data_IF_089241875647
#
_entry.id   IF_089241875647
#
_cell.length_a   1.000
_cell.length_b   1.000
_cell.length_c   1.000
_cell.angle_alpha   90.00
_cell.angle_beta   90.00
_cell.angle_gamma   90.00
#
_symmetry.space_group_name_H-M   'P 1'
#
loop_
_entity.id
_entity.type
_entity.pdbx_description
1 polymer ?
#
# COMPACT_ATOMS: atom_id res chain seq x y z
N UNK A 1 -25.53 -56.49 7.84
CA UNK A 1 -26.23 -55.48 7.20
C UNK A 1 -24.91 -54.15 6.62
N UNK A 2 -24.02 -55.04 5.65
CA UNK A 2 -22.89 -53.73 5.40
C UNK A 2 -22.94 -53.37 3.80
N UNK A 3 -23.18 -51.66 3.80
CA UNK A 3 -23.52 -50.88 3.34
C UNK A 3 -21.89 -50.26 3.11
N UNK A 4 -20.92 -50.96 2.15
CA UNK A 4 -19.73 -50.20 2.29
C UNK A 4 -20.12 -49.55 0.81
N UNK A 5 -20.82 -49.00 0.54
CA UNK A 5 -20.81 -47.73 -0.75
C UNK A 5 -19.64 -47.08 -1.10
N UNK A 6 -18.77 -47.49 -1.99
CA UNK A 6 -17.22 -46.90 -2.34
C UNK A 6 -17.71 -45.61 -2.88
N UNK A 7 -17.08 -44.70 -3.24
CA UNK A 7 -17.31 -44.02 -4.06
C UNK A 7 -16.88 -44.10 -5.41
N UNK A 8 -17.95 -43.62 -6.41
CA UNK A 8 -17.74 -43.91 -7.44
C UNK A 8 -16.65 -42.93 -8.29
N UNK A 9 -15.51 -43.53 -9.14
CA UNK A 9 -14.80 -43.13 -9.92
C UNK A 9 -14.90 -41.67 -10.79
N UNK A 10 -16.37 -40.88 -10.94
CA UNK A 10 -16.86 -39.88 -11.32
C UNK A 10 -17.11 -38.93 -9.98
N UNK A 11 -17.20 -39.12 -9.13
CA UNK A 11 -16.98 -38.58 -7.93
C UNK A 11 -16.05 -37.83 -7.20
N UNK A 12 -15.05 -39.14 -7.29
CA UNK A 12 -13.69 -38.55 -6.60
C UNK A 12 -13.31 -37.50 -8.03
N UNK A 13 -13.13 -37.80 -9.23
CA UNK A 13 -13.04 -37.04 -10.39
C UNK A 13 -13.66 -35.68 -9.92
N UNK A 14 -14.41 -35.24 -9.70
CA UNK A 14 -15.42 -34.11 -9.78
C UNK A 14 -15.05 -33.28 -8.55
N UNK A 15 -14.76 -34.40 -8.03
CA UNK A 15 -14.65 -33.46 -6.26
C UNK A 15 -12.97 -33.04 -6.23
N UNK A 16 -11.87 -33.89 -7.18
CA UNK A 16 -10.44 -33.62 -7.21
C UNK A 16 -10.50 -32.22 -8.45
N UNK A 17 -11.61 -32.19 -9.40
CA UNK A 17 -11.32 -30.67 -10.02
C UNK A 17 -11.83 -29.38 -9.46
N UNK A 18 -12.98 -29.96 -8.13
CA UNK A 18 -13.73 -28.79 -7.81
C UNK A 18 -12.35 -28.19 -6.36
N UNK A 19 -12.14 -29.43 -5.99
CA UNK A 19 -10.97 -28.89 -4.68
C UNK A 19 -9.66 -28.08 -5.52
N UNK A 20 -9.25 -28.60 -6.68
CA UNK A 20 -7.87 -28.04 -7.45
C UNK A 20 -8.37 -26.63 -7.60
N UNK A 21 -9.58 -26.77 -8.47
CA UNK A 21 -10.06 -25.06 -9.03
C UNK A 21 -9.97 -24.14 -8.04
N UNK A 22 -10.96 -24.59 -6.03
CA UNK A 22 -10.92 -23.40 -5.55
C UNK A 22 -9.82 -23.42 -4.89
N UNK A 23 -8.62 -24.35 -4.98
CA UNK A 23 -7.12 -24.38 -4.59
C UNK A 23 -6.39 -22.97 -5.20
N UNK A 24 -7.06 -23.43 -6.70
CA UNK A 24 -5.96 -21.96 -7.42
C UNK A 24 -6.70 -20.80 -7.85
N UNK A 25 -8.01 -20.63 -6.99
CA UNK A 25 -8.89 -19.28 -6.77
C UNK A 25 -8.75 -18.72 -5.92
N UNK A 26 -8.02 -19.62 -4.63
CA UNK A 26 -8.13 -18.77 -3.63
C UNK A 26 -6.68 -18.45 -3.39
N UNK A 27 -5.63 -19.31 -3.98
CA UNK A 27 -4.12 -18.57 -4.25
C UNK A 27 -4.17 -17.29 -5.11
N UNK A 28 -4.65 -16.98 -6.43
CA UNK A 28 -4.86 -16.20 -6.45
C UNK A 28 -5.43 -14.82 -6.10
N UNK A 29 -6.41 -14.96 -5.45
CA UNK A 29 -7.29 -13.95 -3.86
C UNK A 29 -6.35 -14.00 -3.15
N UNK A 30 -5.65 -14.45 -2.54
CA UNK A 30 -4.70 -14.51 -1.85
C UNK A 30 -3.95 -13.70 -2.02
N UNK A 31 -2.58 -13.96 -3.62
CA UNK A 31 -1.72 -12.71 -3.85
C UNK A 31 -2.50 -11.69 -4.25
N UNK A 32 -3.74 -11.23 -5.18
CA UNK A 32 -4.24 -9.82 -5.04
C UNK A 32 -4.62 -9.31 -3.83
N UNK A 33 -4.82 -9.95 -2.95
CA UNK A 33 -5.20 -9.35 -1.59
C UNK A 33 -3.97 -8.56 -0.85
N UNK A 34 -3.10 -9.39 -0.60
CA UNK A 34 -1.59 -9.21 -0.65
C UNK A 34 -1.17 -8.11 -0.88
N UNK A 35 -1.35 -7.89 -2.77
CA UNK A 35 -0.70 -6.61 -3.42
C UNK A 35 -1.32 -5.29 -2.79
N UNK A 36 -2.94 -5.34 -2.51
CA UNK A 36 -3.65 -4.58 -2.28
C UNK A 36 -3.63 -4.20 -0.64
N UNK A 37 -3.44 -4.55 -0.12
CA UNK A 37 -2.95 -4.30 1.27
C UNK A 37 -1.41 -3.51 1.64
N UNK A 38 -0.37 -4.17 0.54
CA UNK A 38 1.05 -3.21 0.54
C UNK A 38 0.52 -2.23 0.01
N UNK A 39 0.15 -2.16 -0.63
CA UNK A 39 -0.31 -0.77 -1.39
C UNK A 39 -0.96 0.39 -0.49
N UNK A 40 -1.70 -0.47 0.29
CA UNK A 40 -2.48 0.52 1.72
C UNK A 40 -1.39 0.65 2.33
N UNK A 41 -0.62 -0.44 2.69
CA UNK A 41 0.19 0.42 3.79
C UNK A 41 1.27 1.29 3.29
N UNK A 42 1.55 1.32 2.31
CA UNK A 42 2.27 2.26 1.48
C UNK A 42 2.15 3.50 1.27
N UNK A 43 0.53 3.92 1.29
CA UNK A 43 -0.19 4.65 1.14
C UNK A 43 -0.05 5.53 2.33
N UNK A 44 -0.25 4.69 3.30
CA UNK A 44 -0.54 5.06 4.70
C UNK A 44 0.51 5.09 5.54
N UNK A 45 1.68 4.72 5.55
CA UNK A 45 2.87 5.19 5.93
C UNK A 45 3.42 6.45 5.35
N UNK A 46 3.41 6.61 3.97
CA UNK A 46 3.57 7.63 3.37
C UNK A 46 3.08 8.58 3.40
N UNK A 47 1.52 8.75 3.92
CA UNK A 47 0.49 10.17 4.42
C UNK A 47 1.21 10.25 5.72
N UNK A 48 1.83 9.28 6.90
CA UNK A 48 1.92 9.67 7.82
C UNK A 48 3.26 10.43 8.09
N UNK A 49 4.31 10.39 6.97
CA UNK A 49 5.55 10.36 6.88
C UNK A 49 5.30 11.69 6.27
N UNK A 50 4.26 12.14 5.13
CA UNK A 50 3.85 13.51 4.61
C UNK A 50 3.61 14.48 6.37
N UNK A 51 2.58 13.88 6.73
CA UNK A 51 2.23 14.39 8.05
C UNK A 51 3.04 14.72 8.47
N UNK A 52 4.25 13.81 9.09
CA UNK A 52 5.15 14.73 10.51
C UNK A 52 6.12 15.35 9.79
N UNK A 53 6.60 15.74 8.17
CA UNK A 53 6.61 16.61 7.35
C UNK A 53 6.70 18.22 7.57
N UNK A 54 5.26 17.96 7.36
CA UNK A 54 4.13 19.45 7.46
C UNK A 54 4.63 19.67 8.81
N UNK A 55 4.53 18.82 10.25
CA UNK A 55 4.24 18.69 11.26
C UNK A 55 5.82 19.68 11.46
N UNK A 56 7.37 19.24 11.46
CA UNK A 56 8.20 19.71 11.62
C UNK A 56 8.30 20.95 11.13
N UNK A 57 7.74 21.03 9.20
CA UNK A 57 7.89 22.75 8.78
C UNK A 57 7.33 23.70 9.84
N UNK A 58 5.88 23.60 10.34
CA UNK A 58 5.26 24.08 11.06
C UNK A 58 5.80 24.83 12.44
N UNK A 59 6.68 23.47 13.12
CA UNK A 59 7.34 24.04 13.69
C UNK A 59 8.61 24.36 13.76
N UNK A 60 9.03 25.02 12.66
CA UNK A 60 10.71 25.37 12.19
C UNK A 60 11.71 24.58 12.75
N UNK A 61 11.45 23.00 13.03
CA UNK A 61 12.65 22.46 13.54
C UNK A 61 13.60 22.14 11.91
N UNK A 62 15.07 22.63 12.52
CA UNK A 62 16.01 22.32 11.54
C UNK A 62 15.93 20.70 10.85
N UNK A 63 15.55 20.37 11.36
CA UNK A 63 15.36 18.47 11.24
C UNK A 63 14.51 17.81 10.65
N UNK A 64 14.55 17.57 9.25
CA UNK A 64 13.62 16.76 8.40
C UNK A 64 13.11 15.09 9.53
N UNK A 65 12.23 14.46 9.29
CA UNK A 65 12.78 13.08 10.12
C UNK A 65 13.53 12.48 9.02
N UNK A 66 14.01 11.57 9.74
CA UNK A 66 15.29 10.22 8.87
C UNK A 66 13.84 10.39 7.39
N UNK A 67 14.65 10.04 6.01
CA UNK A 67 13.62 9.20 4.75
C UNK A 67 13.33 7.88 4.96
N UNK A 68 12.54 7.13 4.98
CA UNK A 68 12.80 5.56 4.89
C UNK A 68 13.23 4.89 3.89
N UNK A 69 13.77 4.48 3.48
CA UNK A 69 14.54 3.88 2.20
C UNK A 69 13.32 3.56 0.86
N UNK A 70 12.85 3.30 1.05
CA UNK A 70 11.35 2.50 0.24
C UNK A 70 10.95 3.99 -0.04
N UNK A 71 10.95 4.99 -0.17
CA UNK A 71 10.81 6.63 -0.36
C UNK A 71 11.20 7.28 -1.23
N UNK A 72 11.37 8.03 -2.14
CA UNK A 72 11.80 8.94 -2.43
C UNK A 72 11.11 10.60 -2.19
N UNK A 73 11.82 11.18 -1.30
CA UNK A 73 11.22 12.42 -1.49
C UNK A 73 11.61 13.64 -2.40
N UNK A 74 10.80 14.02 -3.08
CA UNK A 74 11.24 15.36 -3.57
C UNK A 74 10.88 16.59 -3.29
N UNK A 75 11.58 17.49 -2.31
CA UNK A 75 10.40 19.34 -2.17
C UNK A 75 11.02 20.25 -3.14
N UNK A 76 9.80 20.72 -3.87
CA UNK A 76 9.54 21.32 -5.24
C UNK A 76 9.34 22.93 -4.33
N UNK A 77 9.94 24.02 -4.24
CA UNK A 77 9.68 24.97 -3.65
C UNK A 77 9.33 26.01 -5.13
N UNK A 78 8.27 26.45 -5.44
CA UNK A 78 7.91 27.13 -6.47
C UNK A 78 7.67 28.34 -6.04
N UNK A 79 7.74 29.78 -6.18
CA UNK A 79 7.25 30.92 -5.94
C UNK A 79 6.68 30.99 -4.60
N UNK A 80 5.40 30.60 -3.98
CA UNK A 80 4.86 30.85 -3.18
C UNK A 80 4.00 29.80 -2.63
N UNK A 81 4.72 28.46 -3.48
CA UNK A 81 3.93 27.15 -2.99
C UNK A 81 5.28 26.23 -2.57
N UNK A 82 5.11 25.44 -1.52
CA UNK A 82 5.65 24.40 -0.79
C UNK A 82 5.05 22.93 -1.59
N UNK A 83 5.47 22.42 -2.73
CA UNK A 83 5.06 21.25 -3.18
C UNK A 83 5.97 19.97 -2.45
N UNK A 84 5.33 19.32 -1.93
CA UNK A 84 5.80 18.15 -1.25
C UNK A 84 5.42 16.81 -2.29
N UNK A 85 6.69 16.05 -2.69
CA UNK A 85 6.22 14.72 -3.91
C UNK A 85 7.17 13.89 -3.05
N UNK A 86 5.78 12.50 -2.81
CA UNK A 86 6.48 10.99 -2.62
C UNK A 86 6.32 10.12 -3.16
N UNK A 87 7.18 9.88 -3.59
CA UNK A 87 7.15 8.37 -4.96
C UNK A 87 7.47 7.23 -3.83
N UNK A 88 7.10 6.33 -4.04
CA UNK A 88 8.14 4.69 -3.69
C UNK A 88 8.32 3.88 -4.76
N UNK A 89 9.54 3.19 -4.39
CA UNK A 89 10.51 2.78 -5.49
C UNK A 89 9.65 1.41 -6.00
N UNK A 90 8.86 0.50 -5.00
CA UNK A 90 8.61 -1.06 -5.43
C UNK A 90 6.96 -0.66 -6.39
N UNK A 91 6.23 0.10 -6.05
CA UNK A 91 5.38 0.29 -6.82
C UNK A 91 5.21 1.68 -7.28
N UNK A 92 4.08 2.30 -8.68
CA UNK A 92 4.27 3.52 -9.27
C UNK A 92 3.07 4.07 -8.69
N UNK A 93 3.13 4.50 -7.19
CA UNK A 93 2.31 6.05 -6.62
C UNK A 93 2.81 6.79 -6.17
N UNK A 94 2.26 7.98 -6.28
CA UNK A 94 3.08 9.09 -5.93
C UNK A 94 1.72 10.29 -4.65
N UNK A 95 2.43 10.39 -3.61
CA UNK A 95 1.35 11.53 -3.08
C UNK A 95 1.96 12.65 -3.35
N UNK A 96 1.65 13.75 -3.81
CA UNK A 96 1.59 15.12 -4.06
C UNK A 96 1.05 16.07 -3.12
N UNK A 97 1.36 16.86 -2.00
CA UNK A 97 0.36 17.76 -1.62
C UNK A 97 0.86 19.14 -1.97
N UNK A 98 0.27 20.18 -2.05
CA UNK A 98 0.43 21.32 -1.99
C UNK A 98 0.34 22.34 -0.71
N UNK A 99 1.03 22.90 -0.51
CA UNK A 99 0.99 23.68 0.63
C UNK A 99 1.26 25.41 0.12
N UNK A 100 0.37 26.26 0.61
CA UNK A 100 0.73 27.78 0.56
C UNK A 100 1.46 28.03 1.90
N UNK A 101 2.08 29.29 1.78
CA UNK A 101 3.05 29.33 3.59
C UNK A 101 2.15 29.98 3.85
N UNK A 102 1.70 29.33 5.20
CA UNK A 102 0.49 30.07 5.97
C UNK A 102 1.37 31.42 6.75
N UNK A 103 0.83 32.56 6.50
CA UNK A 103 1.71 34.02 6.67
C UNK A 103 2.50 34.03 7.70
N UNK A 104 3.55 35.12 7.29
CA UNK A 104 3.89 35.52 8.44
C UNK A 104 2.93 36.24 9.72
N UNK A 105 3.11 35.47 10.23
CA UNK A 105 2.44 36.36 12.23
C UNK A 105 3.65 37.14 12.56
N UNK A 106 3.02 38.23 12.41
CA UNK A 106 4.07 39.28 12.44
C UNK A 106 4.27 39.54 13.89
#
# INVERSE_FOLDING_TARGET
MNCQKGFSLTEVLVSLVLLTTLTLALLQQQSQSKQLLNQLVFRTQGSQFLDQIEETLVARVSKLPPIPASYHLEIQQKHHQVLIHLAWFEQLGTITRKRNPIGHIR
#
